data_IF_390193420250
#
_entry.id   IF_390193420250
#
_cell.length_a   1.000
_cell.length_b   1.000
_cell.length_c   1.000
_cell.angle_alpha   90.00
_cell.angle_beta   90.00
_cell.angle_gamma   90.00
#
_symmetry.space_group_name_H-M   'P 1'
#
loop_
_entity.id
_entity.type
_entity.pdbx_description
1 polymer ?
#
# COMPACT_ATOMS: atom_id res chain seq x y z
N UNK A 1 -2.94 2.51 -17.25
CA UNK A 1 -3.60 2.37 -15.48
C UNK A 1 -2.73 3.52 -14.58
N UNK A 2 -1.30 3.53 -13.65
CA UNK A 2 -0.48 4.60 -12.92
C UNK A 2 -1.18 5.54 -12.96
N UNK A 3 -1.19 6.82 -13.99
CA UNK A 3 -1.72 7.79 -14.53
C UNK A 3 -3.39 8.33 -14.20
N UNK A 4 -3.75 7.43 -14.24
CA UNK A 4 -5.44 7.11 -14.32
C UNK A 4 -5.70 7.07 -12.66
N UNK A 5 -5.08 5.89 -11.90
CA UNK A 5 -4.95 6.19 -10.40
C UNK A 5 -4.53 7.13 -9.82
N UNK A 6 -3.93 7.60 -10.30
CA UNK A 6 -2.92 9.17 -9.99
C UNK A 6 -3.78 10.63 -10.27
N UNK A 7 -4.62 10.16 -10.88
CA UNK A 7 -5.45 11.97 -11.37
C UNK A 7 -7.02 11.63 -10.47
N UNK A 8 -7.55 10.33 -10.03
CA UNK A 8 -8.50 9.98 -9.44
C UNK A 8 -8.28 9.76 -7.95
N UNK A 9 -7.13 9.60 -7.09
CA UNK A 9 -6.73 9.77 -6.59
C UNK A 9 -6.76 11.36 -5.73
N UNK A 10 -5.92 11.97 -6.82
CA UNK A 10 -5.36 13.60 -6.45
C UNK A 10 -6.93 14.04 -6.27
N UNK A 11 -8.17 13.81 -6.92
CA UNK A 11 -9.49 14.50 -7.03
C UNK A 11 -10.01 14.25 -5.49
N UNK A 12 -9.23 13.16 -4.51
CA UNK A 12 -9.77 13.12 -2.96
C UNK A 12 -8.75 13.75 -2.13
N UNK A 13 -7.75 14.20 -2.57
CA UNK A 13 -6.71 15.11 -1.79
C UNK A 13 -5.56 13.84 -1.38
N UNK A 14 -5.47 12.64 -2.33
CA UNK A 14 -4.58 11.98 -2.29
C UNK A 14 -3.46 12.24 -2.99
N UNK A 15 -1.83 12.07 -2.63
CA UNK A 15 -0.50 12.12 -3.54
C UNK A 15 -0.43 10.76 -3.52
N UNK A 16 0.45 10.68 -5.08
CA UNK A 16 0.83 8.85 -5.46
C UNK A 16 1.88 9.88 -5.70
N UNK A 17 2.63 8.99 -5.61
CA UNK A 17 4.51 8.85 -5.83
C UNK A 17 5.08 6.99 -6.35
N UNK A 18 5.06 7.45 -7.69
CA UNK A 18 5.34 6.35 -8.29
C UNK A 18 7.01 5.80 -8.30
N UNK A 19 6.90 4.59 -8.37
CA UNK A 19 8.32 4.48 -8.14
C UNK A 19 8.93 4.66 -7.15
N UNK A 20 8.59 4.28 -5.37
CA UNK A 20 8.80 4.76 -4.48
C UNK A 20 10.40 4.00 -4.24
N UNK A 21 11.08 5.02 -4.37
CA UNK A 21 12.92 3.95 -3.69
C UNK A 21 13.59 4.58 -2.11
N UNK A 22 14.43 4.00 -2.06
CA UNK A 22 15.12 4.46 -1.05
C UNK A 22 14.70 3.57 0.68
N UNK A 23 14.33 2.85 0.02
CA UNK A 23 14.23 1.57 1.22
C UNK A 23 14.74 0.11 0.82
N UNK A 24 14.81 -0.51 1.61
CA UNK A 24 15.76 -1.59 1.73
C UNK A 24 15.06 -2.97 2.56
N UNK A 25 14.94 -3.82 2.12
CA UNK A 25 14.62 -5.09 2.86
C UNK A 25 16.18 -5.36 3.56
N UNK A 26 17.14 -5.65 2.68
CA UNK A 26 18.58 -6.02 3.19
C UNK A 26 19.62 -4.92 3.09
N UNK A 27 20.13 -3.70 3.86
CA UNK A 27 21.00 -3.21 3.95
C UNK A 27 22.53 -3.53 3.68
N UNK A 28 23.47 -3.12 2.29
CA UNK A 28 24.39 -3.89 2.23
C UNK A 28 25.48 -3.73 3.65
N UNK A 29 25.74 -5.17 3.79
CA UNK A 29 26.52 -5.09 5.04
C UNK A 29 27.82 -6.54 4.54
N UNK A 30 28.99 -5.75 4.90
CA UNK A 30 30.42 -6.36 4.61
C UNK A 30 30.28 -6.95 2.71
N UNK A 31 29.89 -6.35 2.02
CA UNK A 31 29.87 -6.83 0.21
C UNK A 31 28.77 -7.65 0.27
N UNK A 32 27.11 -7.36 0.98
CA UNK A 32 26.23 -8.58 0.57
C UNK A 32 25.54 -7.57 -0.19
N UNK A 33 24.73 -8.09 -1.51
CA UNK A 33 23.95 -7.42 -1.87
C UNK A 33 22.82 -6.61 -1.32
N UNK A 34 22.61 -5.58 -1.31
CA UNK A 34 21.55 -4.63 -0.91
C UNK A 34 20.27 -5.17 -1.82
N UNK A 35 18.83 -5.53 -0.92
CA UNK A 35 17.53 -5.43 -2.04
C UNK A 35 16.81 -4.15 -1.52
N UNK A 36 16.44 -3.73 -2.67
CA UNK A 36 15.51 -2.51 -3.04
C UNK A 36 14.28 -2.97 -2.84
N UNK A 37 13.14 -2.25 -2.34
CA UNK A 37 11.99 -2.55 -2.02
C UNK A 37 11.82 -1.15 -2.83
N UNK A 38 10.83 -1.32 -4.06
CA UNK A 38 10.32 -0.67 -5.11
C UNK A 38 8.69 -0.87 -5.42
N UNK A 39 7.82 0.21 -4.36
CA UNK A 39 6.36 -0.21 -4.89
C UNK A 39 5.99 0.54 -6.23
N UNK A 40 5.21 -0.14 -7.05
CA UNK A 40 4.65 1.24 -7.80
C UNK A 40 4.05 2.55 -7.16
N UNK A 41 3.43 2.32 -6.58
CA UNK A 41 2.81 3.22 -6.49
C UNK A 41 2.77 3.40 -4.79
N UNK A 42 2.68 4.43 -4.19
CA UNK A 42 3.07 4.90 -2.92
C UNK A 42 1.80 6.15 -2.25
N UNK A 43 0.58 6.02 -2.03
CA UNK A 43 -0.49 7.53 -1.86
C UNK A 43 -0.65 8.04 -0.43
N UNK A 44 -0.34 8.84 -0.24
CA UNK A 44 -0.52 9.18 0.93
C UNK A 44 -1.50 10.63 0.87
N UNK A 45 -2.31 10.93 2.17
CA UNK A 45 -3.20 11.91 2.42
C UNK A 45 -3.32 12.01 4.23
N UNK A 46 -3.10 13.12 4.29
CA UNK A 46 -3.36 13.59 6.01
C UNK A 46 -2.96 12.89 6.98
N UNK A 47 -1.62 11.95 6.87
CA UNK A 47 -0.96 11.00 7.53
C UNK A 47 -1.36 9.79 7.48
N UNK A 48 -1.95 9.41 6.80
CA UNK A 48 -2.62 8.46 6.03
C UNK A 48 -1.55 7.73 4.69
N UNK A 49 -1.08 6.58 4.81
CA UNK A 49 -0.15 6.12 3.76
C UNK A 49 -0.58 4.81 3.19
N UNK A 50 -0.50 4.39 2.05
CA UNK A 50 -0.88 2.85 1.82
C UNK A 50 0.18 2.77 0.29
N UNK A 51 0.39 1.79 -0.17
CA UNK A 51 0.79 0.98 -1.29
C UNK A 51 0.27 0.09 -2.26
N UNK A 52 0.31 0.34 -3.40
CA UNK A 52 -0.29 -0.45 -4.26
C UNK A 52 1.30 -0.96 -5.59
N UNK A 53 0.79 -1.95 -5.76
CA UNK A 53 1.66 -2.87 -6.78
C UNK A 53 0.50 -3.32 -7.86
N UNK A 54 1.52 -3.67 -9.30
CA UNK A 54 0.56 -3.78 -10.13
C UNK A 54 1.24 -5.19 -10.86
N UNK A 55 0.20 -6.17 -11.33
CA UNK A 55 0.73 -7.34 -12.09
C UNK A 55 0.53 -7.10 -13.49
N UNK A 56 1.42 -7.86 -14.31
CA UNK A 56 1.14 -8.20 -16.12
C UNK A 56 0.10 -8.87 -16.32
N UNK A 57 -0.45 -10.01 -15.72
CA UNK A 57 -1.07 -11.31 -15.77
C UNK A 57 -2.19 -10.89 -15.32
N UNK A 58 -3.25 -11.66 -15.58
CA UNK A 58 -4.50 -11.64 -15.36
C UNK A 58 -4.66 -12.45 -14.65
N UNK A 59 -5.85 -12.35 -13.35
CA UNK A 59 -5.99 -12.98 -12.09
C UNK A 59 -7.64 -13.41 -12.54
N UNK A 60 -8.05 -14.42 -12.67
CA UNK A 60 -9.27 -14.87 -12.64
C UNK A 60 -10.12 -15.38 -11.52
N UNK A 61 -9.26 -16.17 -10.45
CA UNK A 61 -9.80 -16.73 -9.37
C UNK A 61 -8.42 -17.09 -8.24
N UNK A 62 -8.81 -16.63 -6.58
CA UNK A 62 -7.77 -17.07 -6.40
C UNK A 62 -6.75 -17.78 -5.88
N UNK A 63 -6.50 -18.78 -6.76
CA UNK A 63 -5.37 -19.28 -7.06
C UNK A 63 -4.54 -18.89 -8.24
N UNK A 64 -4.67 -17.44 -9.01
CA UNK A 64 -3.82 -17.15 -9.80
C UNK A 64 -3.26 -16.06 -9.09
N UNK A 65 -3.49 -15.62 -8.15
CA UNK A 65 -2.95 -15.29 -7.09
C UNK A 65 -1.13 -15.71 -6.54
N UNK A 66 0.10 -15.28 -7.21
CA UNK A 66 1.20 -16.04 -6.48
C UNK A 66 1.64 -15.94 -5.05
N UNK A 67 2.14 -16.41 -4.52
CA UNK A 67 3.16 -16.87 -2.74
C UNK A 67 3.61 -15.36 -3.14
N UNK A 68 4.96 -15.08 -4.35
CA UNK A 68 5.76 -14.85 -4.47
C UNK A 68 5.16 -13.16 -4.41
N UNK A 69 3.89 -12.97 -4.93
CA UNK A 69 3.01 -11.91 -5.33
C UNK A 69 3.06 -11.48 -3.56
N UNK A 70 2.44 -12.23 -3.15
CA UNK A 70 2.20 -11.90 -1.85
C UNK A 70 3.37 -11.69 -0.12
N UNK A 71 4.36 -12.89 -0.60
CA UNK A 71 5.98 -12.18 -0.22
C UNK A 71 6.03 -10.87 -0.30
N UNK A 72 6.46 -10.75 -1.78
CA UNK A 72 6.62 -8.97 -2.23
C UNK A 72 5.90 -8.28 -1.30
N UNK A 73 4.62 -8.26 -1.42
CA UNK A 73 3.70 -7.32 -0.82
C UNK A 73 3.67 -7.38 0.37
N UNK A 74 3.74 -8.25 1.27
CA UNK A 74 4.33 -8.37 2.81
C UNK A 74 5.49 -7.66 2.96
N UNK A 75 6.63 -7.76 2.46
CA UNK A 75 8.11 -7.03 2.39
C UNK A 75 8.09 -5.25 1.69
N UNK A 76 7.14 -5.07 1.24
CA UNK A 76 6.77 -3.58 0.99
C UNK A 76 5.92 -2.70 1.84
N UNK A 77 5.22 -4.14 2.42
CA UNK A 77 3.41 -3.29 3.63
C UNK A 77 5.00 -3.23 4.82
N UNK A 78 5.89 -3.86 5.59
CA UNK A 78 6.32 -3.78 7.23
C UNK A 78 7.63 -2.52 6.88
N UNK A 79 8.23 -3.06 5.31
CA UNK A 79 8.43 -1.68 5.39
C UNK A 79 8.17 -0.06 5.05
N UNK A 80 7.64 -0.06 4.00
CA UNK A 80 7.15 1.49 3.76
C UNK A 80 5.94 1.66 4.84
N UNK A 81 4.90 0.65 5.28
CA UNK A 81 3.89 1.25 6.12
C UNK A 81 4.40 1.17 7.84
N UNK A 82 5.80 0.70 7.93
CA UNK A 82 5.64 0.74 9.35
C UNK A 82 5.08 1.42 10.45
N UNK A 83 4.79 2.71 10.21
CA UNK A 83 4.50 3.64 11.51
C UNK A 83 3.40 3.79 11.10
N UNK A 84 2.25 3.32 10.06
CA UNK A 84 1.07 2.86 10.32
C UNK A 84 -0.10 2.00 11.27
N UNK A 85 -0.76 2.62 12.24
CA UNK A 85 -1.23 2.19 13.03
C UNK A 85 -2.13 0.51 12.15
N UNK A 86 -3.03 0.52 11.10
CA UNK A 86 -3.31 -0.47 10.09
C UNK A 86 -2.58 0.08 8.90
N UNK A 87 -2.20 -1.08 8.25
CA UNK A 87 -0.92 -1.08 7.34
C UNK A 87 -2.33 -1.79 5.71
N UNK A 88 -2.87 -0.98 5.07
CA UNK A 88 -3.48 -1.27 3.35
C UNK A 88 -2.63 -1.37 2.79
N UNK A 89 -2.48 -2.11 1.78
CA UNK A 89 -1.66 -2.62 0.81
C UNK A 89 -2.61 -3.26 -0.74
N UNK A 90 -2.66 -3.05 -1.50
CA UNK A 90 -3.28 -3.56 -2.32
C UNK A 90 -2.23 -3.96 -3.65
N UNK A 91 -3.07 -4.88 -4.50
CA UNK A 91 -2.14 -6.05 -5.45
C UNK A 91 -3.84 -5.56 -6.43
N UNK A 92 -2.79 -5.29 -7.80
CA UNK A 92 -3.88 -5.04 -8.45
C UNK A 92 -2.99 -5.72 -9.97
N UNK A 93 -4.47 -6.64 -10.90
CA UNK A 93 -4.44 -7.50 -11.70
C UNK A 93 -5.23 -6.69 -12.80
N UNK A 94 -4.42 -6.76 -13.85
CA UNK A 94 -5.58 -6.52 -15.13
C UNK A 94 -6.83 -7.53 -15.26
N UNK A 95 -7.95 -7.11 -15.57
CA UNK A 95 -9.02 -7.89 -15.79
C UNK A 95 -10.00 -7.65 -16.93
N UNK A 96 -10.54 -8.52 -17.26
CA UNK A 96 -11.36 -8.08 -18.59
C UNK A 96 -12.92 -7.82 -17.97
N UNK A 97 -13.21 -8.62 -16.77
CA UNK A 97 -14.67 -8.41 -15.55
C UNK A 97 -13.73 -7.97 -14.39
N UNK A 98 -14.87 -6.92 -13.95
CA UNK A 98 -14.57 -6.74 -12.30
C UNK A 98 -14.78 -7.98 -11.46
N UNK A 99 -13.85 -8.28 -10.96
CA UNK A 99 -13.55 -9.64 -9.96
C UNK A 99 -13.86 -9.12 -8.53
N UNK A 100 -13.94 -10.13 -7.34
CA UNK A 100 -13.62 -9.36 -6.16
C UNK A 100 -12.78 -10.72 -5.79
N UNK A 101 -11.78 -10.38 -4.75
CA UNK A 101 -11.22 -11.26 -3.80
C UNK A 101 -11.20 -10.76 -2.63
N UNK A 102 -11.26 -12.27 -1.59
CA UNK A 102 -11.07 -11.73 -0.68
C UNK A 102 -9.69 -11.30 -0.04
N UNK A 103 -9.78 -9.90 0.90
CA UNK A 103 -8.82 -9.70 1.53
C UNK A 103 -8.18 -10.87 1.87
N UNK A 104 -6.41 -10.37 2.05
CA UNK A 104 -5.78 -11.16 2.75
C UNK A 104 -5.16 -10.48 4.11
N UNK A 105 -5.09 -11.20 5.37
CA UNK A 105 -5.15 -10.14 6.62
C UNK A 105 -3.53 -11.50 7.11
N UNK A 106 -2.67 -10.28 7.10
CA UNK A 106 -1.55 -10.99 7.54
C UNK A 106 -1.19 -11.40 9.42
N UNK A 107 -0.93 -12.33 9.86
CA UNK A 107 -1.29 -12.69 11.21
C UNK A 107 -0.46 -12.10 11.97
N UNK A 108 0.34 -11.30 11.99
CA UNK A 108 1.39 -10.97 13.22
C UNK A 108 0.87 -9.60 13.24
N UNK A 109 -0.05 -8.59 12.46
CA UNK A 109 -0.34 -7.33 12.55
C UNK A 109 -1.33 -6.55 11.93
N UNK A 110 -1.72 -5.59 12.02
CA UNK A 110 -2.97 -4.68 11.08
C UNK A 110 -2.79 -5.17 9.87
N UNK A 111 -2.21 -5.60 9.26
CA UNK A 111 -1.08 -5.58 7.85
C UNK A 111 -2.99 -6.32 6.99
N UNK A 112 -3.60 -5.77 5.91
CA UNK A 112 -4.50 -5.93 5.10
C UNK A 112 -4.01 -6.29 3.54
N UNK A 113 -3.71 -6.83 3.00
CA UNK A 113 -3.45 -7.06 1.53
C UNK A 113 -4.74 -7.03 0.95
N UNK A 114 -5.39 -6.05 0.17
CA UNK A 114 -6.65 -6.15 -0.79
C UNK A 114 -6.17 -6.06 -1.87
N UNK A 115 -6.61 -7.45 -2.34
CA UNK A 115 -6.64 -7.77 -3.81
C UNK A 115 -7.72 -7.20 -4.59
N UNK A 116 -7.03 -6.28 -5.56
CA UNK A 116 -8.04 -5.76 -7.04
C UNK A 116 -7.75 -5.88 -8.39
N UNK A 117 -8.81 -5.82 -9.33
CA UNK A 117 -9.04 -5.87 -10.17
C UNK A 117 -9.02 -4.59 -11.21
N UNK A 118 -8.33 -4.07 -12.26
CA UNK A 118 -8.06 -2.74 -13.19
C UNK A 118 -9.07 -3.48 -14.07
N UNK A 119 -9.85 -3.00 -14.70
CA UNK A 119 -11.28 -3.56 -15.42
C UNK A 119 -10.21 -2.54 -16.89
N UNK A 120 -9.85 -3.01 -17.79
CA UNK A 120 -9.51 -2.64 -18.96
C UNK A 120 -10.56 -1.95 -20.00
N UNK A 121 -11.48 -2.87 -19.86
CA UNK A 121 -12.87 -2.28 -21.13
C UNK A 121 -13.32 -0.98 -20.72
N UNK A 122 -13.30 -0.88 -19.00
CA UNK A 122 -13.99 0.53 -18.42
C UNK A 122 -13.30 1.49 -17.74
N UNK A 123 -11.63 1.07 -17.76
CA UNK A 123 -11.11 1.79 -17.04
C UNK A 123 -11.00 1.97 -15.50
N UNK A 124 -11.38 1.09 -15.06
CA UNK A 124 -11.81 1.08 -13.62
C UNK A 124 -11.27 0.03 -12.43
N UNK A 125 -10.80 0.93 -11.62
CA UNK A 125 -10.60 0.39 -10.16
C UNK A 125 -10.71 0.48 -9.10
N UNK A 126 -11.05 -0.56 -8.15
CA UNK A 126 -12.12 0.07 -6.95
C UNK A 126 -11.00 0.43 -5.85
N UNK A 127 -9.92 1.13 -6.24
CA UNK A 127 -9.08 1.40 -5.50
C UNK A 127 -9.30 2.63 -4.71
N UNK A 128 -9.88 3.75 -5.25
CA UNK A 128 -10.27 4.86 -5.13
C UNK A 128 -11.43 4.84 -3.95
N UNK A 129 -12.16 3.86 -4.09
CA UNK A 129 -13.34 3.32 -2.98
C UNK A 129 -12.49 2.87 -1.96
N UNK A 130 -11.55 2.86 -1.51
CA UNK A 130 -10.85 2.21 -0.74
C UNK A 130 -10.14 3.58 0.42
N UNK A 131 -9.51 4.06 -0.63
CA UNK A 131 -8.75 5.79 -0.18
C UNK A 131 -9.74 6.48 0.45
N UNK A 132 -11.03 6.40 -0.17
CA UNK A 132 -11.88 7.22 0.63
C UNK A 132 -12.44 6.40 1.40
N UNK A 133 -12.61 5.07 2.24
CA UNK A 133 -13.02 4.50 3.21
C UNK A 133 -11.63 4.44 4.42
N UNK A 134 -10.30 4.65 4.02
CA UNK A 134 -9.58 4.67 4.67
C UNK A 134 -9.11 6.22 5.12
N UNK A 135 -9.70 7.55 4.63
CA UNK A 135 -9.77 8.34 5.28
C UNK A 135 -11.24 8.82 5.93
N UNK A 136 -11.84 8.07 5.80
CA UNK A 136 -13.23 8.17 6.98
C UNK A 136 -12.86 7.61 8.02
N UNK A 137 -11.56 6.96 8.46
CA UNK A 137 -11.14 6.59 9.80
C UNK A 137 -10.48 7.40 10.27
N UNK A 138 -11.03 7.43 11.63
CA UNK A 138 -10.42 8.75 12.14
C UNK A 138 -8.71 8.09 12.63
N UNK A 139 -7.89 9.12 12.28
CA UNK A 139 -6.42 8.95 12.70
C UNK A 139 -6.64 8.87 14.39
N UNK A 140 -6.50 7.59 15.24
CA UNK A 140 -6.07 7.55 16.82
C UNK A 140 -5.17 8.48 16.98
N UNK A 141 -5.40 9.36 17.66
CA UNK A 141 -4.30 10.59 18.07
C UNK A 141 -2.97 10.37 18.06
N UNK A 142 -1.90 10.91 17.35
CA UNK A 142 -0.57 10.92 17.61
C UNK A 142 -0.44 11.20 19.05
N UNK A 143 0.24 10.76 19.80
CA UNK A 143 0.05 11.16 21.23
C UNK A 143 1.32 12.38 20.81
N UNK A 144 1.30 13.99 20.96
CA UNK A 144 1.85 14.98 21.01
C UNK A 144 2.11 14.59 22.56
N UNK A 145 3.85 13.77 22.91
CA UNK A 145 4.80 13.57 23.90
C UNK A 145 5.09 15.15 24.33
N UNK A 146 4.47 15.38 24.87
CA UNK A 146 4.62 17.09 25.53
C UNK A 146 5.64 16.46 26.24
N UNK A 147 6.75 17.11 25.83
CA UNK A 147 8.11 16.87 26.93
C UNK A 147 8.29 18.23 28.14
N UNK A 148 7.75 17.47 29.26
CA UNK A 148 7.57 18.12 30.26
C UNK A 148 8.59 18.22 30.43
N UNK A 149 9.40 19.72 30.41
CA UNK A 149 10.75 20.20 30.70
C UNK A 149 10.79 20.39 32.59
N UNK A 150 11.69 19.49 33.23
CA UNK A 150 11.35 20.03 34.56
C UNK A 150 11.97 21.51 35.24
N UNK A 151 11.03 21.49 36.07
CA UNK A 151 11.45 22.87 36.36
C UNK A 151 12.40 23.33 37.66
N UNK A 152 13.27 23.25 37.18
CA UNK A 152 14.59 23.52 38.59
C UNK A 152 14.44 24.36 39.36
N UNK A 153 14.40 23.70 40.51
CA UNK A 153 14.40 24.51 41.92
C UNK A 153 16.10 24.94 41.80
#
# INVERSE_FOLDING_TARGET
>A
MAQRLAKEAARRGWRMKAQASGRFLVEECMGAPSVHLRPDMLFSHAGNVCLADTKWKVAEKNGDISQADIYQMFAYTETWLREQSVKHSFLIYPSVKAQEFPALHFRRDSSVLHVLTYDLEHDECGLTEWLARIDSVPTAGKHENAVLLPVGT
#
